data_IF_652683934942
#
_entry.id   IF_652683934942
#
_cell.length_a   1.000
_cell.length_b   1.000
_cell.length_c   1.000
_cell.angle_alpha   90.00
_cell.angle_beta   90.00
_cell.angle_gamma   90.00
#
_symmetry.space_group_name_H-M   'P 1'
#
loop_
_entity.id
_entity.type
_entity.pdbx_description
1 polymer ?
#
# COMPACT_ATOMS: atom_id res chain seq x y z
N UNK A 1 -20.08 -16.98 -17.29
CA UNK A 1 -21.40 -17.48 -17.50
C UNK A 1 -22.49 -16.06 -17.34
N UNK A 2 -23.32 -16.45 -18.14
CA UNK A 2 -24.26 -15.21 -17.93
C UNK A 2 -24.90 -14.92 -16.60
N UNK A 3 -25.11 -15.96 -15.68
CA UNK A 3 -26.08 -15.90 -14.83
C UNK A 3 -25.54 -15.14 -13.70
N UNK A 4 -23.59 -15.16 -13.67
CA UNK A 4 -22.85 -14.10 -12.81
C UNK A 4 -23.19 -12.86 -13.07
N UNK A 5 -23.11 -12.46 -14.19
CA UNK A 5 -23.32 -10.95 -15.01
C UNK A 5 -25.01 -10.65 -13.88
N UNK A 6 -25.46 -11.43 -14.38
CA UNK A 6 -26.77 -10.62 -13.64
C UNK A 6 -27.34 -10.94 -12.48
N UNK A 7 -26.34 -11.70 -11.61
CA UNK A 7 -26.41 -11.99 -9.91
C UNK A 7 -25.28 -10.70 -9.76
N UNK A 8 -24.72 -10.31 -10.07
CA UNK A 8 -24.11 -9.39 -9.72
C UNK A 8 -24.57 -7.77 -10.02
N UNK A 9 -25.11 -7.43 -11.46
CA UNK A 9 -25.65 -6.61 -11.45
C UNK A 9 -27.56 -6.60 -10.71
N UNK A 10 -28.14 -7.49 -10.16
CA UNK A 10 -28.95 -7.67 -9.23
C UNK A 10 -28.13 -7.38 -7.61
N UNK A 11 -27.50 -8.04 -7.04
CA UNK A 11 -26.66 -7.48 -6.19
C UNK A 11 -26.24 -5.76 -6.02
N UNK A 12 -25.80 -5.45 -7.13
CA UNK A 12 -25.24 -4.21 -7.06
C UNK A 12 -27.02 -3.09 -6.72
N UNK A 13 -27.62 -3.61 -7.16
CA UNK A 13 -29.14 -2.96 -7.18
C UNK A 13 -29.63 -2.95 -6.22
N UNK A 14 -30.07 -4.20 -5.37
CA UNK A 14 -30.22 -4.09 -3.78
C UNK A 14 -29.26 -3.26 -2.87
N UNK A 15 -27.46 -2.83 -3.26
CA UNK A 15 -26.95 -2.61 -2.26
C UNK A 15 -26.59 -1.23 -2.50
N UNK A 16 -26.75 -1.16 -3.54
CA UNK A 16 -26.81 0.79 -4.07
C UNK A 16 -28.39 2.08 -4.32
N UNK A 17 -29.27 0.75 -4.59
CA UNK A 17 -30.81 1.41 -4.60
C UNK A 17 -30.64 1.77 -6.46
N UNK A 18 -31.77 1.71 -7.23
CA UNK A 18 -31.84 1.80 -8.70
C UNK A 18 -31.40 3.19 -9.16
N UNK A 19 -31.13 4.25 -8.11
CA UNK A 19 -30.35 5.77 -8.83
C UNK A 19 -28.77 5.24 -8.90
N UNK A 20 -28.22 4.69 -8.18
CA UNK A 20 -26.97 4.75 -7.76
C UNK A 20 -26.08 3.60 -8.62
N UNK A 21 -27.28 2.65 -8.64
CA UNK A 21 -26.93 1.00 -9.23
C UNK A 21 -26.23 1.10 -10.84
N UNK A 22 -27.14 2.21 -11.77
CA UNK A 22 -27.07 2.35 -13.02
C UNK A 22 -25.54 2.15 -13.42
N UNK A 23 -25.10 3.75 -13.14
CA UNK A 23 -23.63 4.57 -13.21
C UNK A 23 -22.70 3.15 -12.75
N UNK A 24 -22.78 2.28 -11.64
CA UNK A 24 -22.28 1.45 -11.14
C UNK A 24 -21.81 0.11 -12.04
N UNK A 25 -23.25 -0.35 -12.41
CA UNK A 25 -22.97 -1.43 -13.54
C UNK A 25 -22.71 -0.76 -14.78
N UNK A 26 -22.99 0.06 -15.18
CA UNK A 26 -22.01 0.71 -16.52
C UNK A 26 -20.28 0.48 -15.99
N UNK A 27 -20.03 0.90 -15.43
CA UNK A 27 -18.36 0.97 -14.50
C UNK A 27 -18.17 -0.59 -15.13
N UNK A 28 -18.74 -1.10 -13.94
CA UNK A 28 -17.88 -2.65 -13.99
C UNK A 28 -17.92 -3.42 -15.09
N UNK A 29 -19.23 -2.91 -15.97
CA UNK A 29 -19.42 -4.12 -17.32
C UNK A 29 -17.94 -3.01 -18.27
N UNK A 30 -17.93 -1.80 -18.32
CA UNK A 30 -16.90 -1.11 -18.71
C UNK A 30 -15.64 -1.71 -18.50
N UNK A 31 -14.97 -1.85 -17.64
CA UNK A 31 -13.81 -2.10 -16.89
C UNK A 31 -13.23 -3.36 -16.66
N UNK A 32 -14.49 -4.57 -16.99
CA UNK A 32 -14.87 -6.23 -16.84
C UNK A 32 -13.42 -6.94 -17.54
N UNK A 33 -13.20 -6.19 -18.84
CA UNK A 33 -12.25 -6.43 -19.73
C UNK A 33 -11.19 -6.57 -19.26
N UNK A 34 -10.77 -5.24 -19.03
CA UNK A 34 -9.31 -4.83 -18.59
C UNK A 34 -9.12 -5.76 -17.42
N UNK A 35 -10.26 -5.67 -16.65
CA UNK A 35 -9.64 -6.84 -15.05
C UNK A 35 -9.84 -8.22 -15.26
N UNK A 36 -10.53 -8.58 -16.35
CA UNK A 36 -10.21 -9.93 -16.45
C UNK A 36 -8.74 -10.26 -17.02
N UNK A 37 -8.36 -9.43 -18.34
CA UNK A 37 -7.08 -9.26 -18.69
C UNK A 37 -5.89 -9.40 -17.92
N UNK A 38 -5.65 -8.30 -16.82
CA UNK A 38 -5.13 -7.94 -15.76
C UNK A 38 -5.14 -9.15 -14.66
N UNK A 39 -6.27 -9.97 -14.06
CA UNK A 39 -6.31 -11.26 -13.45
C UNK A 39 -5.83 -12.31 -14.10
N UNK A 40 -6.75 -12.69 -14.98
CA UNK A 40 -5.34 -13.96 -15.87
C UNK A 40 -4.17 -13.43 -15.63
N UNK A 41 -3.72 -12.69 -16.00
CA UNK A 41 -1.83 -12.43 -15.65
C UNK A 41 -1.50 -12.78 -13.98
N UNK A 42 -2.09 -11.89 -13.24
CA UNK A 42 -2.08 -12.56 -11.74
C UNK A 42 -2.12 -13.96 -11.37
N UNK A 43 -2.83 -14.58 -11.74
CA UNK A 43 -2.86 -15.97 -11.55
C UNK A 43 -1.94 -17.07 -11.88
N UNK A 44 -1.06 -16.44 -12.43
CA UNK A 44 -0.18 -17.27 -13.69
C UNK A 44 1.09 -16.51 -12.96
N UNK A 45 1.10 -15.73 -12.13
CA UNK A 45 2.68 -15.02 -11.69
C UNK A 45 3.25 -15.96 -10.74
N UNK A 46 4.44 -16.23 -11.14
CA UNK A 46 5.40 -17.11 -10.26
C UNK A 46 6.70 -16.80 -10.43
N UNK A 47 7.57 -17.00 -9.36
CA UNK A 47 9.12 -16.87 -9.50
C UNK A 47 9.63 -18.25 -8.74
N UNK A 48 10.33 -19.20 -9.44
CA UNK A 48 11.07 -19.94 -9.34
C UNK A 48 10.15 -20.84 -8.97
N UNK A 49 9.51 -20.76 -9.60
CA UNK A 49 8.07 -22.10 -9.86
C UNK A 49 7.29 -22.15 -8.89
N UNK A 50 7.18 -20.58 -7.73
CA UNK A 50 6.60 -20.56 -6.86
C UNK A 50 5.56 -19.24 -7.31
N UNK A 51 3.85 -19.48 -6.75
CA UNK A 51 3.32 -18.31 -6.93
C UNK A 51 3.46 -17.32 -6.01
N UNK A 52 3.32 -15.82 -6.59
CA UNK A 52 4.12 -14.52 -6.04
C UNK A 52 2.32 -13.39 -5.63
N UNK A 53 1.37 -14.28 -5.73
CA UNK A 53 0.44 -13.37 -5.63
C UNK A 53 -0.76 -14.37 -5.28
N UNK A 54 -1.79 -13.61 -4.39
CA UNK A 54 -2.94 -14.28 -3.96
C UNK A 54 -3.69 -14.67 -5.03
N UNK A 55 -3.94 -14.56 -5.92
CA UNK A 55 -4.59 -15.16 -7.49
C UNK A 55 -4.11 -16.35 -7.66
N UNK A 56 -2.73 -16.38 -7.55
CA UNK A 56 -1.73 -17.21 -8.25
C UNK A 56 -1.68 -19.01 -6.82
N UNK A 57 -1.89 -18.24 -6.02
CA UNK A 57 -1.48 -19.28 -4.41
C UNK A 57 -3.47 -19.44 -3.79
N UNK A 58 -3.61 -20.73 -3.69
CA UNK A 58 -4.87 -20.96 -3.69
C UNK A 58 -4.81 -21.24 -1.52
N UNK A 59 -3.93 -20.86 -0.87
CA UNK A 59 -4.12 -20.58 0.31
C UNK A 59 -3.84 -18.89 0.63
N UNK A 60 -3.37 -18.05 -0.20
CA UNK A 60 -3.40 -17.06 0.21
C UNK A 60 -4.78 -16.40 -0.63
N UNK A 61 -5.02 -17.05 -1.42
CA UNK A 61 -6.53 -17.07 -2.08
C UNK A 61 -7.88 -16.68 -1.04
N UNK A 62 -7.67 -18.06 -0.42
CA UNK A 62 -8.30 -18.43 1.00
C UNK A 62 -8.44 -17.31 1.96
N UNK A 63 -7.32 -17.20 2.76
CA UNK A 63 -7.21 -16.10 3.24
C UNK A 63 -7.79 -14.74 3.35
N UNK A 64 -8.07 -13.87 1.73
CA UNK A 64 -8.24 -13.05 1.37
C UNK A 64 -9.69 -12.91 1.25
N UNK A 65 -10.09 -14.23 0.44
CA UNK A 65 -11.72 -14.58 0.64
C UNK A 65 -12.32 -14.69 2.01
N UNK A 66 -11.45 -15.12 3.05
CA UNK A 66 -11.94 -14.95 4.51
C UNK A 66 -11.96 -13.78 5.47
N UNK A 67 -11.44 -13.05 4.93
CA UNK A 67 -11.21 -11.72 5.58
C UNK A 67 -12.08 -11.14 4.83
N UNK A 68 -12.84 -10.96 3.45
CA UNK A 68 -13.87 -10.53 2.53
C UNK A 68 -14.73 -10.70 3.35
N UNK A 69 -15.24 -11.86 3.38
CA UNK A 69 -16.78 -12.85 4.27
C UNK A 69 -16.36 -12.45 5.12
N UNK A 70 -15.69 -12.57 6.55
CA UNK A 70 -15.61 -12.06 7.36
C UNK A 70 -15.91 -10.41 7.98
N UNK A 71 -15.74 -9.40 6.56
CA UNK A 71 -16.02 -8.32 6.49
C UNK A 71 -14.60 -7.52 7.18
N UNK A 72 -13.43 -8.24 7.37
CA UNK A 72 -12.97 -6.99 7.75
C UNK A 72 -12.12 -6.76 6.27
N UNK A 73 -11.99 -6.55 5.08
CA UNK A 73 -11.64 -5.52 4.22
C UNK A 73 -12.69 -4.27 3.84
N UNK A 74 -12.49 -3.07 3.84
CA UNK A 74 -13.61 -1.94 3.79
C UNK A 74 -12.52 -0.83 2.58
N UNK A 75 -13.55 -0.52 1.76
CA UNK A 75 -13.56 0.11 1.02
C UNK A 75 -13.89 1.45 1.18
N UNK A 76 -13.25 2.77 1.53
CA UNK A 76 -13.22 3.89 2.16
C UNK A 76 -12.93 5.03 0.64
N UNK A 77 -13.95 6.30 0.77
CA UNK A 77 -13.09 7.22 0.10
C UNK A 77 -12.33 8.17 0.75
N UNK A 78 -11.07 8.46 0.56
CA UNK A 78 -10.32 9.07 1.45
C UNK A 78 -9.19 9.75 0.67
N UNK A 79 -8.80 10.94 1.32
CA UNK A 79 -7.24 11.74 0.61
C UNK A 79 -6.41 11.45 2.07
N UNK A 80 -5.09 11.22 2.13
CA UNK A 80 -4.35 10.54 3.15
C UNK A 80 -3.42 11.69 3.52
N UNK A 81 -3.96 13.21 2.65
CA UNK A 81 -3.95 14.29 3.69
C UNK A 81 -4.58 15.17 4.29
N UNK A 82 -5.80 14.36 3.82
CA UNK A 82 -6.92 15.21 4.27
C UNK A 82 -7.36 15.65 5.80
N UNK A 83 -8.58 15.97 5.95
CA UNK A 83 -8.96 16.36 7.32
C UNK A 83 -10.12 14.61 8.22
N UNK A 84 -10.36 14.36 7.41
CA UNK A 84 -11.23 13.43 7.65
C UNK A 84 -11.41 11.61 7.75
N UNK A 85 -10.93 11.19 6.25
CA UNK A 85 -11.13 9.54 6.07
C UNK A 85 -9.75 9.07 7.34
N UNK A 86 -8.43 9.33 6.90
CA UNK A 86 -7.34 9.07 7.98
C UNK A 86 -7.67 9.08 9.10
N UNK A 87 -8.33 10.38 9.85
CA UNK A 87 -8.55 10.45 11.57
C UNK A 87 -9.70 9.39 11.82
N UNK A 88 -11.17 9.12 10.97
CA UNK A 88 -11.95 8.20 11.06
C UNK A 88 -11.07 6.98 11.13
N UNK A 89 -10.31 6.44 10.27
CA UNK A 89 -9.70 5.59 10.29
C UNK A 89 -8.70 5.39 11.67
N UNK A 90 -8.23 6.15 12.12
CA UNK A 90 -7.33 6.30 13.46
C UNK A 90 -8.09 5.96 14.58
N UNK A 91 -9.24 6.52 14.60
CA UNK A 91 -10.47 6.78 15.62
C UNK A 91 -11.30 5.22 15.72
N UNK A 92 -11.42 4.71 14.66
CA UNK A 92 -11.59 3.39 14.42
C UNK A 92 -10.67 2.30 15.21
N UNK A 93 -9.32 2.51 14.87
CA UNK A 93 -8.72 1.21 14.90
C UNK A 93 -8.43 1.18 16.76
N UNK A 94 -8.59 2.96 17.09
CA UNK A 94 -8.07 2.40 18.90
C UNK A 94 -9.24 2.15 19.18
N UNK A 95 -10.82 2.50 18.84
CA UNK A 95 -11.86 1.85 19.61
C UNK A 95 -12.00 0.43 19.31
N UNK A 96 -11.10 0.26 18.37
CA UNK A 96 -11.01 -1.72 18.29
C UNK A 96 -9.76 -2.04 19.02
N UNK A 97 -8.80 -1.42 19.25
CA UNK A 97 -7.48 -1.68 20.07
C UNK A 97 -6.58 -2.54 18.54
N UNK A 98 -7.33 -2.38 17.69
CA UNK A 98 -6.14 -3.22 16.66
C UNK A 98 -5.32 -2.37 16.10
N UNK A 99 -3.97 -2.29 16.21
CA UNK A 99 -2.89 -1.14 15.86
C UNK A 99 -2.75 -1.62 14.30
N UNK A 100 -2.23 -0.85 13.71
CA UNK A 100 -1.88 -1.12 12.59
C UNK A 100 -0.29 -2.04 12.51
N UNK A 101 0.26 -2.84 10.62
CA UNK A 101 1.24 -3.45 11.11
C UNK A 101 1.72 -2.46 9.93
N UNK A 102 1.25 -2.24 8.52
CA UNK A 102 1.86 -1.73 7.30
C UNK A 102 0.93 -0.35 7.02
N UNK A 103 1.45 0.50 6.57
CA UNK A 103 0.32 1.43 5.50
C UNK A 103 1.51 1.66 4.19
N UNK A 104 0.73 1.22 2.97
CA UNK A 104 1.04 1.14 1.74
C UNK A 104 0.40 2.15 1.14
N UNK A 105 1.35 3.20 0.34
CA UNK A 105 0.89 4.44 0.08
C UNK A 105 1.44 4.39 -1.63
N UNK A 106 1.37 3.18 -2.25
CA UNK A 106 2.33 3.40 -3.50
C UNK A 106 3.69 4.51 -3.83
N UNK A 107 3.39 5.82 -4.96
CA UNK A 107 3.61 6.82 -5.20
C UNK A 107 3.85 8.23 -4.45
N UNK A 108 2.49 7.93 -3.59
CA UNK A 108 1.63 9.34 -2.91
C UNK A 108 2.60 9.94 -2.58
N UNK A 109 3.47 9.76 -1.95
CA UNK A 109 4.76 10.18 -0.76
C UNK A 109 5.33 11.45 -1.95
N UNK A 110 5.47 11.35 -3.81
CA UNK A 110 6.11 12.19 -4.51
C UNK A 110 5.22 13.47 -4.43
N UNK A 111 3.86 13.47 -4.10
CA UNK A 111 3.28 14.61 -3.75
C UNK A 111 2.96 15.57 -2.12
N UNK A 112 3.04 13.84 -0.58
CA UNK A 112 2.97 13.58 -0.01
C UNK A 112 3.52 14.56 1.22
N UNK A 113 4.73 14.38 0.90
CA UNK A 113 5.43 14.15 1.68
C UNK A 113 6.07 16.14 2.03
N UNK A 114 6.37 16.47 3.17
CA UNK A 114 6.56 17.41 3.60
C UNK A 114 5.09 18.21 3.97
N UNK A 115 4.05 17.73 3.66
CA UNK A 115 2.64 18.03 4.03
C UNK A 115 2.48 17.89 5.20
N UNK A 116 2.15 19.02 6.11
CA UNK A 116 2.03 18.95 7.35
C UNK A 116 0.45 17.74 7.87
N UNK A 117 0.04 17.81 7.57
CA UNK A 117 -1.40 17.35 7.46
C UNK A 117 -1.57 15.52 7.35
N UNK A 118 -0.55 15.33 6.08
CA UNK A 118 -0.28 13.80 5.72
C UNK A 118 0.41 13.48 7.04
N UNK A 119 2.16 14.13 8.01
CA UNK A 119 2.17 13.36 9.00
C UNK A 119 0.92 13.74 10.14
N UNK A 120 0.13 14.68 9.96
CA UNK A 120 -0.18 14.14 11.62
C UNK A 120 -1.70 13.23 11.22
N UNK A 121 -2.04 12.83 10.17
CA UNK A 121 -2.73 11.25 9.73
C UNK A 121 -1.81 10.41 10.25
N UNK A 122 -0.68 10.23 9.71
CA UNK A 122 0.65 9.04 10.52
C UNK A 122 0.87 9.23 11.00
N UNK A 123 0.64 9.90 12.24
CA UNK A 123 1.14 10.38 13.64
C UNK A 123 -0.13 10.05 14.55
N UNK A 124 -1.64 9.74 13.57
CA UNK A 124 -2.58 9.46 14.64
C UNK A 124 -3.07 8.18 14.33
N UNK A 125 -2.35 7.43 13.44
CA UNK A 125 -2.61 5.82 13.44
C UNK A 125 -2.27 5.31 14.25
N UNK A 126 -2.82 4.56 15.57
CA UNK A 126 -2.58 3.32 16.26
C UNK A 126 -1.57 2.22 15.70
N UNK A 127 -0.15 1.79 15.84
CA UNK A 127 0.49 1.15 14.91
C UNK A 127 1.26 0.28 16.17
N UNK A 128 1.93 -1.08 15.86
CA UNK A 128 2.92 -1.86 16.99
C UNK A 128 4.32 -1.22 16.29
N UNK A 129 5.22 -1.56 17.42
CA UNK A 129 6.59 -0.51 17.07
C UNK A 129 6.88 -1.11 15.77
N UNK A 130 7.08 -2.08 15.34
CA UNK A 130 7.76 -2.67 14.05
C UNK A 130 6.57 -2.51 12.71
N UNK A 131 5.75 -1.43 12.54
CA UNK A 131 4.91 -0.84 11.79
C UNK A 131 6.05 -0.23 10.67
N UNK A 132 5.34 -0.83 9.78
CA UNK A 132 6.14 -0.27 8.32
C UNK A 132 5.12 0.74 7.53
N UNK A 133 5.73 1.81 6.64
CA UNK A 133 5.16 2.17 5.40
C UNK A 133 5.94 1.48 4.42
N UNK A 134 5.47 0.93 3.60
CA UNK A 134 5.43 0.04 1.97
C UNK A 134 5.27 1.81 1.07
N UNK A 135 6.24 2.18 0.01
CA UNK A 135 6.04 2.90 -0.96
C UNK A 135 6.64 2.31 -2.09
N UNK A 136 6.49 2.90 -3.60
CA UNK A 136 7.13 2.43 -4.65
C UNK A 136 7.40 3.85 -5.18
N UNK A 137 8.62 3.67 -5.88
CA UNK A 137 9.52 4.93 -6.48
C UNK A 137 9.68 4.49 -7.97
N UNK A 138 9.92 5.39 -8.72
CA UNK A 138 10.27 5.97 -10.10
C UNK A 138 11.37 6.14 -10.00
N UNK A 139 12.81 5.56 -10.34
CA UNK A 139 14.21 6.10 -9.82
C UNK A 139 15.16 5.39 -10.52
N UNK A 140 16.12 5.47 -11.67
CA UNK A 140 16.45 4.88 -12.12
C UNK A 140 18.04 4.16 -11.41
N UNK A 141 18.24 5.15 -10.07
CA UNK A 141 19.21 4.33 -9.35
C UNK A 141 18.83 3.36 -8.09
N UNK A 142 17.40 2.58 -8.01
CA UNK A 142 16.67 1.53 -7.71
C UNK A 142 16.39 0.38 -9.02
N UNK A 143 16.63 -0.20 -8.91
CA UNK A 143 16.75 -1.92 -9.55
C UNK A 143 14.78 -2.27 -9.62
N UNK A 144 13.87 -1.44 -10.99
CA UNK A 144 12.99 -2.14 -10.69
C UNK A 144 12.11 -3.32 -10.06
N UNK A 145 11.12 -3.97 -9.77
CA UNK A 145 10.75 -5.08 -8.96
C UNK A 145 9.57 -5.24 -10.20
N UNK A 146 9.08 -4.36 -11.17
CA UNK A 146 8.23 -5.01 -12.35
C UNK A 146 8.16 -3.74 -13.16
N UNK A 147 9.14 -3.50 -13.43
CA UNK A 147 9.44 -3.32 -15.01
C UNK A 147 10.04 -1.28 -14.75
N UNK A 148 9.17 -1.13 -13.50
CA UNK A 148 8.82 0.53 -13.49
C UNK A 148 9.59 0.74 -12.27
N UNK A 149 8.74 0.23 -11.33
CA UNK A 149 8.78 0.48 -9.84
C UNK A 149 9.89 0.05 -9.02
N UNK A 150 10.53 0.62 -8.47
CA UNK A 150 11.56 0.04 -6.96
C UNK A 150 10.37 0.39 -5.61
N UNK A 151 10.35 -0.71 -5.15
CA UNK A 151 9.80 -0.63 -3.44
C UNK A 151 10.77 -0.56 -2.27
N UNK A 152 10.05 0.58 -1.50
CA UNK A 152 10.96 0.59 -0.48
C UNK A 152 9.66 0.74 1.03
N UNK A 153 10.55 0.07 1.65
CA UNK A 153 9.73 -0.73 3.39
C UNK A 153 10.54 0.41 4.59
N UNK A 154 10.35 1.45 4.91
CA UNK A 154 10.54 2.16 6.07
C UNK A 154 9.65 2.00 7.79
N UNK A 155 10.37 1.81 8.40
CA UNK A 155 9.40 1.85 9.85
C UNK A 155 9.10 3.18 10.06
N UNK A 156 7.44 3.03 10.44
CA UNK A 156 6.60 4.15 10.59
C UNK A 156 7.52 5.60 11.40
N UNK A 157 8.03 4.94 12.37
CA UNK A 157 8.53 5.38 13.25
C UNK A 157 10.14 5.81 13.11
N UNK A 158 10.79 5.68 11.86
CA UNK A 158 11.83 6.19 11.82
C UNK A 158 11.24 7.42 10.97
N UNK A 159 9.92 7.09 9.56
CA UNK A 159 10.31 8.69 9.15
C UNK A 159 9.43 9.27 9.65
N UNK A 160 8.48 9.12 10.91
CA UNK A 160 8.27 10.07 11.51
C UNK A 160 9.35 11.07 12.35
N UNK A 161 10.21 10.63 13.14
CA UNK A 161 11.47 11.36 13.40
C UNK A 161 11.97 11.98 12.38
N UNK A 162 12.33 11.70 10.69
CA UNK A 162 12.73 12.50 10.14
C UNK A 162 11.62 13.28 9.66
N UNK A 163 10.66 13.59 9.36
CA UNK A 163 9.56 14.41 9.61
C UNK A 163 9.59 15.53 10.37
N UNK A 164 9.69 14.96 11.59
CA UNK A 164 10.06 15.73 13.37
C UNK A 164 11.06 16.53 12.84
N UNK A 165 12.28 16.12 12.39
CA UNK A 165 13.50 17.42 11.92
C UNK A 165 13.17 17.96 11.23
N UNK A 166 12.71 17.99 9.58
CA UNK A 166 13.00 18.12 8.54
C UNK A 166 11.20 18.18 8.12
N UNK A 167 10.08 19.60 8.40
CA UNK A 167 8.82 18.94 8.66
C UNK A 167 8.71 19.49 6.68
N UNK A 168 9.29 19.89 6.00
CA UNK A 168 9.76 20.11 4.55
C UNK A 168 10.42 19.08 3.32
N UNK A 169 10.40 18.15 4.25
CA UNK A 169 11.55 16.76 3.81
C UNK A 169 10.67 16.34 2.55
N UNK A 170 11.33 16.25 1.01
CA UNK A 170 10.90 16.19 0.23
C UNK A 170 11.25 14.34 0.09
N UNK A 171 10.41 13.74 -1.10
CA UNK A 171 11.11 12.16 -0.88
C UNK A 171 12.70 12.54 -1.66
N UNK A 172 12.62 12.83 -2.51
CA UNK A 172 14.23 13.31 -3.24
C UNK A 172 15.04 13.47 -2.24
N UNK A 173 14.97 14.61 -1.53
CA UNK A 173 16.06 14.52 -0.57
C UNK A 173 16.18 12.91 0.41
N UNK A 174 14.95 11.82 0.73
CA UNK A 174 15.26 11.27 1.29
C UNK A 174 16.07 10.23 0.45
N UNK A 175 15.49 9.98 -0.53
CA UNK A 175 16.32 9.48 -1.69
C UNK A 175 17.65 9.82 -1.73
N UNK A 176 18.41 11.14 -2.31
CA UNK A 176 19.40 11.26 -2.37
C UNK A 176 20.10 11.52 -0.51
N UNK A 177 19.67 11.00 0.03
CA UNK A 177 20.40 10.34 1.52
C UNK A 177 20.24 8.97 1.17
N UNK A 178 19.71 8.03 1.20
CA UNK A 178 19.70 6.62 0.66
C UNK A 178 20.58 6.06 0.03
N UNK A 179 20.78 7.26 -1.28
CA UNK A 179 21.88 6.79 -2.11
C UNK A 179 23.13 7.12 -1.37
N UNK A 180 23.34 8.25 -0.92
CA UNK A 180 24.75 8.63 -0.10
C UNK A 180 25.06 7.40 0.79
N UNK A 181 24.28 6.86 1.49
CA UNK A 181 24.43 5.87 2.58
C UNK A 181 24.29 4.42 1.44
N UNK A 182 24.44 4.20 0.25
CA UNK A 182 24.85 3.03 -0.27
C UNK A 182 23.37 1.91 -0.15
N UNK A 183 21.89 2.99 0.64
CA UNK A 183 20.90 1.71 0.87
C UNK A 183 20.10 1.31 -0.66
N UNK A 184 20.96 2.05 -1.64
CA UNK A 184 20.29 1.38 -2.92
C UNK A 184 20.07 0.17 -3.54
N UNK A 185 21.60 -0.80 -3.18
CA UNK A 185 21.65 -1.77 -3.46
C UNK A 185 21.65 -2.58 -2.21
N UNK A 186 20.96 -2.28 -1.02
CA UNK A 186 21.13 -3.09 -0.01
C UNK A 186 19.35 -3.53 0.38
N UNK A 187 19.42 -4.83 0.14
CA UNK A 187 17.79 -5.79 0.20
C UNK A 187 17.99 -6.91 0.14
N UNK A 188 18.81 -7.79 -0.41
CA UNK A 188 18.89 -9.25 -0.92
C UNK A 188 18.03 -9.52 -2.12
N UNK A 189 16.79 -8.82 -2.28
CA UNK A 189 15.50 -9.48 -3.10
C UNK A 189 15.65 -8.05 -4.34
N UNK A 190 16.20 -8.35 -5.22
CA UNK A 190 15.67 -7.11 -6.70
C UNK A 190 14.59 -5.73 -6.09
N UNK A 191 14.97 -5.05 -6.14
CA UNK A 191 13.55 -3.86 -6.57
C UNK A 191 13.48 -3.95 -5.19
N UNK A 192 13.21 -4.25 -3.66
CA UNK A 192 13.07 -3.62 -2.25
C UNK A 192 14.18 -3.81 -1.91
N UNK A 193 14.16 -2.00 -1.09
CA UNK A 193 14.90 -1.41 -0.25
C UNK A 193 14.59 -1.14 1.11
N UNK A 194 15.23 -1.86 2.26
CA UNK A 194 14.55 -1.27 3.44
C UNK A 194 15.47 0.01 4.03
N UNK A 195 14.68 0.86 4.48
CA UNK A 195 15.59 2.18 5.07
C UNK A 195 15.28 2.13 6.37
N UNK A 196 16.14 2.64 7.23
CA UNK A 196 16.13 2.57 8.45
C UNK A 196 16.10 0.98 9.29
N UNK A 197 16.72 0.31 8.77
CA UNK A 197 16.20 -1.47 9.01
C UNK A 197 17.06 -1.21 10.73
N UNK A 198 16.21 -2.48 12.35
CA UNK A 198 16.96 -2.31 12.68
C UNK A 198 18.05 -3.14 12.67
N UNK A 199 19.43 -2.39 13.09
CA UNK A 199 20.62 -3.20 13.11
C UNK A 199 21.43 -2.60 12.16
N UNK A 200 21.24 -1.93 10.79
CA UNK A 200 21.91 -0.80 10.31
C UNK A 200 22.52 0.56 10.57
N UNK A 201 22.57 0.38 11.91
CA UNK A 201 23.19 1.49 12.93
C UNK A 201 24.35 0.63 13.23
N UNK A 202 25.02 -0.43 13.44
CA UNK A 202 26.10 -0.93 13.84
C UNK A 202 27.32 -0.66 13.40
N UNK A 203 27.15 -0.53 12.06
CA UNK A 203 28.15 0.33 10.95
C UNK A 203 28.83 1.40 11.08
N UNK A 204 28.14 2.43 11.29
CA UNK A 204 28.20 3.91 11.65
C UNK A 204 28.76 4.75 12.27
N UNK A 205 29.52 4.03 13.01
CA UNK A 205 30.69 5.24 14.33
C UNK A 205 31.82 4.19 13.97
N UNK A 206 32.57 2.90 12.98
CA UNK A 206 34.04 3.03 12.87
C UNK A 206 34.67 3.62 11.48
N UNK A 207 34.64 5.06 11.60
CA UNK A 207 35.44 5.21 9.98
C UNK A 207 35.84 6.65 10.07
#
# INVERSE_FOLDING_TARGET
APGRAAALERLLRARLGPVAAAPAIALVRGERPRLRAHFAGLRVKAVDGRPTTWLADPRLYATIRDLHRAGRVRALLGDLAGETSMRTIAAALTSLATPITVVYVSNAEESLLGRPSYRRNLEALPRVADAVLLRTIADDAWAPADGLWAYQAQPIAALLRRLAAAPELRLEDMLAEARRDGAASSGGSVGLTILDAPGAVASRRAR
#
